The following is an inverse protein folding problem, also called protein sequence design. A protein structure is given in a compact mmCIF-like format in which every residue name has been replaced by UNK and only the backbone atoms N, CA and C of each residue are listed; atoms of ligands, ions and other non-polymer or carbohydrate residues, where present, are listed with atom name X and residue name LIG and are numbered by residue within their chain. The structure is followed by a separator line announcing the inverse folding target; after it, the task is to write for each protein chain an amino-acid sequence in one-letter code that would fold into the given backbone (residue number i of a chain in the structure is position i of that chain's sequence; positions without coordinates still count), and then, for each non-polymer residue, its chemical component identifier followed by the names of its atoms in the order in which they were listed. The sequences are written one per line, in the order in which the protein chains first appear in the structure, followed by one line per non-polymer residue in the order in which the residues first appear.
data_IF_689158106043
#
_entry.id   IF_689158106043
#
_cell.length_a   1.000
_cell.length_b   1.000
_cell.length_c   1.000
_cell.angle_alpha   90.00
_cell.angle_beta   90.00
_cell.angle_gamma   90.00
#
_symmetry.space_group_name_H-M   'P 1'
#
loop_
_entity.id
_entity.type
_entity.pdbx_description
1 polymer ?
#
# COMPACT_ATOMS: atom_id res chain seq x y z
N UNK A 1 9.63 -22.78 -8.33
CA UNK A 1 10.18 -22.08 -7.08
C UNK A 1 8.89 -22.23 -5.65
N UNK A 2 8.48 -23.09 -5.31
CA UNK A 2 8.43 -23.31 -3.68
C UNK A 2 8.00 -22.28 -2.97
N UNK A 3 7.41 -20.75 -3.25
CA UNK A 3 7.46 -19.85 -2.17
C UNK A 3 6.65 -20.86 -0.71
N UNK A 4 7.40 -20.72 0.21
CA UNK A 4 6.61 -21.20 1.55
C UNK A 4 5.57 -19.81 1.62
N UNK A 5 4.57 -19.79 1.49
CA UNK A 5 3.27 -18.88 1.34
C UNK A 5 3.05 -18.67 3.23
N UNK A 6 3.86 -18.63 3.60
CA UNK A 6 3.60 -17.83 5.24
C UNK A 6 2.16 -17.14 5.39
N UNK A 7 1.11 -17.45 5.50
CA UNK A 7 -0.48 -17.01 5.51
C UNK A 7 -1.44 -16.49 6.25
N UNK A 8 -2.21 -16.15 6.17
CA UNK A 8 -2.84 -15.76 7.28
C UNK A 8 -4.36 -16.80 7.44
N UNK A 9 -4.42 -17.23 9.18
CA UNK A 9 -5.72 -17.46 9.58
C UNK A 9 -6.08 -16.82 10.83
N UNK A 10 -7.15 -16.95 10.74
CA UNK A 10 -8.16 -16.85 12.03
C UNK A 10 -7.38 -17.85 13.48
N UNK A 11 -7.86 -17.37 14.09
CA UNK A 11 -7.26 -18.06 15.85
C UNK A 11 -8.14 -18.62 15.69
N UNK A 12 -9.61 -18.83 15.64
CA UNK A 12 -10.91 -19.73 15.97
C UNK A 12 -11.78 -19.50 14.51
N UNK A 13 -12.71 -20.79 14.64
CA UNK A 13 -14.18 -20.83 13.41
C UNK A 13 -14.61 -19.49 13.65
N UNK A 14 -14.86 -19.01 12.54
CA UNK A 14 -15.57 -17.80 11.86
C UNK A 14 -16.92 -18.13 11.91
N UNK A 15 -17.93 -17.28 12.58
CA UNK A 15 -19.13 -17.33 12.34
C UNK A 15 -19.69 -17.85 10.70
N UNK A 16 -20.97 -18.12 10.60
CA UNK A 16 -21.19 -18.14 9.14
C UNK A 16 -20.76 -18.42 7.75
N UNK A 17 -18.65 -18.65 8.15
CA UNK A 17 -17.87 -18.85 7.27
C UNK A 17 -18.49 -20.34 6.46
N UNK A 18 -19.16 -21.04 6.75
CA UNK A 18 -19.68 -22.06 5.83
C UNK A 18 -20.58 -22.06 5.07
N UNK A 19 -19.97 -22.96 3.76
CA UNK A 19 -21.12 -22.92 2.54
C UNK A 19 -22.80 -23.58 3.04
N UNK A 20 -22.69 -23.85 4.31
CA UNK A 20 -24.18 -24.73 4.13
C UNK A 20 -24.97 -23.13 4.96
N UNK A 21 -24.26 -22.29 5.78
CA UNK A 21 -24.58 -21.12 6.40
C UNK A 21 -25.48 -20.60 5.01
N UNK A 22 -26.77 -20.09 5.84
CA UNK A 22 -27.89 -19.41 4.72
C UNK A 22 -27.20 -17.75 4.86
N UNK A 23 -26.61 -17.39 5.74
CA UNK A 23 -25.26 -15.60 5.94
C UNK A 23 -24.09 -15.77 5.45
N UNK A 24 -23.43 -14.74 5.40
CA UNK A 24 -22.38 -14.42 4.92
C UNK A 24 -21.62 -14.14 6.12
N UNK A 25 -20.21 -14.57 6.61
CA UNK A 25 -19.18 -14.16 7.27
C UNK A 25 -19.15 -12.57 7.07
N UNK A 26 -18.68 -12.24 8.30
CA UNK A 26 -18.29 -10.48 8.14
C UNK A 26 -16.68 -10.46 8.64
N UNK A 27 -15.96 -11.12 8.05
CA UNK A 27 -14.35 -11.05 8.08
C UNK A 27 -14.24 -10.30 6.85
N UNK A 28 -13.52 -9.24 6.72
CA UNK A 28 -13.06 -8.06 6.38
C UNK A 28 -11.44 -7.92 6.32
N UNK A 29 -10.83 -7.38 5.40
CA UNK A 29 -9.33 -7.18 5.77
C UNK A 29 -9.59 -5.95 4.39
N UNK A 30 -8.99 -4.48 5.24
CA UNK A 30 -8.73 -3.76 4.41
C UNK A 30 -7.19 -3.19 4.30
N UNK A 31 -6.98 -3.24 3.32
CA UNK A 31 -5.85 -2.53 2.58
C UNK A 31 -5.74 -0.97 1.87
N UNK A 32 -5.56 -0.01 2.78
CA UNK A 32 -4.46 1.09 2.41
C UNK A 32 -3.44 1.50 1.89
N UNK A 33 -3.57 1.81 0.35
CA UNK A 33 -2.05 2.17 -0.32
C UNK A 33 -1.87 3.78 -0.01
N UNK A 34 -0.97 4.21 -0.29
CA UNK A 34 -0.32 5.32 -0.02
C UNK A 34 -0.49 5.94 -1.62
N UNK A 35 -1.37 5.61 -2.42
CA UNK A 35 -1.70 5.85 -3.91
C UNK A 35 -2.83 5.29 -4.54
N UNK A 36 -3.74 5.63 -5.31
CA UNK A 36 -4.92 4.97 -6.04
C UNK A 36 -3.94 3.70 -6.73
N UNK A 37 -4.54 3.13 -7.44
CA UNK A 37 -4.35 1.95 -8.68
C UNK A 37 -5.85 1.50 -9.27
N UNK A 38 -5.71 1.56 -10.13
CA UNK A 38 -6.83 0.74 -11.09
C UNK A 38 -6.57 -0.68 -11.19
N UNK A 39 -6.96 -1.47 -10.62
CA UNK A 39 -6.99 -2.97 -10.42
C UNK A 39 -7.34 -3.73 -11.94
N UNK A 40 -6.59 -4.33 -12.52
CA UNK A 40 -7.22 -5.67 -13.44
C UNK A 40 -7.61 -6.75 -12.86
N UNK A 41 -6.76 -7.13 -12.08
CA UNK A 41 -7.11 -8.49 -11.27
C UNK A 41 -6.90 -8.22 -9.93
N UNK A 42 -7.05 -9.48 -9.15
CA UNK A 42 -6.78 -9.80 -8.09
C UNK A 42 -6.55 -11.49 -7.62
N UNK A 43 -5.35 -11.94 -6.79
CA UNK A 43 -5.41 -13.18 -6.53
C UNK A 43 -5.28 -13.72 -5.90
N UNK A 44 -5.57 -14.68 -5.12
CA UNK A 44 -5.69 -15.66 -3.65
C UNK A 44 -4.84 -16.95 -3.96
N UNK A 45 -3.79 -16.70 -2.81
CA UNK A 45 -2.92 -17.72 -2.86
C UNK A 45 -3.77 -18.72 -1.63
N UNK A 46 -3.61 -20.53 -1.59
CA UNK A 46 -3.93 -21.27 -0.85
C UNK A 46 -2.31 -20.96 0.02
N UNK A 47 -3.14 -21.20 1.60
CA UNK A 47 -1.68 -21.51 2.16
C UNK A 47 -0.72 -22.87 2.41
N UNK A 48 0.22 -22.27 1.96
CA UNK A 48 1.40 -23.95 2.29
C UNK A 48 1.19 -24.33 3.69
N UNK A 49 1.34 -25.77 3.61
CA UNK A 49 1.45 -26.67 4.59
C UNK A 49 0.36 -26.89 5.27
N UNK A 50 -0.78 -26.05 5.24
CA UNK A 50 -2.28 -26.20 5.86
C UNK A 50 -2.54 -27.49 5.31
N UNK A 51 -2.86 -28.53 6.39
CA UNK A 51 -3.47 -29.67 5.47
C UNK A 51 -5.04 -29.54 5.67
N UNK A 52 -5.71 -28.86 6.24
CA UNK A 52 -7.45 -28.29 5.71
C UNK A 52 -7.45 -27.15 4.65
N UNK A 53 -7.74 -28.03 3.09
CA UNK A 53 -7.48 -27.23 2.42
C UNK A 53 -8.99 -26.55 1.80
N UNK A 54 -10.20 -27.04 2.99
CA UNK A 54 -11.10 -26.38 2.78
C UNK A 54 -11.31 -25.41 3.54
N UNK A 55 -10.73 -25.12 4.39
CA UNK A 55 -10.24 -23.93 5.04
C UNK A 55 -9.92 -22.45 4.13
N UNK A 56 -9.68 -22.64 3.51
CA UNK A 56 -9.61 -21.79 2.16
C UNK A 56 -10.68 -20.75 1.79
N UNK A 57 -10.84 -19.11 1.45
CA UNK A 57 -11.76 -19.03 1.24
C UNK A 57 -12.50 -19.11 -0.11
N UNK A 58 -13.33 -20.27 -0.49
CA UNK A 58 -14.29 -20.09 -1.47
C UNK A 58 -15.39 -18.97 -1.88
N UNK A 59 -15.16 -17.93 -1.21
CA UNK A 59 -16.27 -16.99 -1.82
C UNK A 59 -16.09 -15.60 -1.54
N UNK A 60 -15.23 -14.76 -1.90
CA UNK A 60 -15.31 -13.44 -1.61
C UNK A 60 -15.27 -12.18 -2.79
N UNK A 61 -15.48 -10.94 -2.18
CA UNK A 61 -15.76 -9.66 -2.52
C UNK A 61 -14.98 -8.97 -2.60
N UNK A 62 -14.36 -8.23 -3.38
CA UNK A 62 -13.77 -7.09 -3.68
C UNK A 62 -14.12 -5.85 -4.05
N UNK A 63 -13.61 -4.94 -2.69
CA UNK A 63 -14.19 -3.62 -3.35
C UNK A 63 -12.97 -2.54 -2.93
N UNK A 64 -13.19 -1.57 -4.07
CA UNK A 64 -12.20 -0.49 -3.95
C UNK A 64 -12.89 1.32 -3.49
N UNK A 65 -12.14 1.90 -2.54
CA UNK A 65 -12.81 3.03 -2.25
C UNK A 65 -11.35 3.91 -2.55
N UNK A 66 -11.97 5.74 -2.98
CA UNK A 66 -11.48 6.28 -3.29
C UNK A 66 -11.41 7.79 -2.20
N UNK A 67 -12.15 7.50 -1.04
CA UNK A 67 -12.49 8.42 0.23
C UNK A 67 -12.28 7.63 1.19
N UNK A 68 -11.11 6.85 1.34
CA UNK A 68 -10.49 6.18 2.57
C UNK A 68 -11.38 5.12 3.79
N UNK A 69 -11.95 4.68 2.42
CA UNK A 69 -13.45 3.46 2.92
C UNK A 69 -14.43 4.28 3.46
N UNK A 70 -15.46 5.16 2.95
CA UNK A 70 -16.34 5.63 3.37
C UNK A 70 -17.27 5.53 2.71
N UNK A 71 -17.34 5.30 0.94
CA UNK A 71 -17.73 4.59 0.34
C UNK A 71 -16.85 3.57 -0.40
N UNK A 72 -17.72 2.18 -0.94
CA UNK A 72 -17.33 0.72 -1.50
C UNK A 72 -17.93 0.86 -2.75
N UNK A 73 -17.13 0.72 -3.86
CA UNK A 73 -17.00 0.22 -5.29
C UNK A 73 -17.21 -1.09 -4.87
N UNK A 74 -18.02 -1.93 -5.78
CA UNK A 74 -17.98 -3.39 -6.08
C UNK A 74 -16.49 -3.38 -7.56
N UNK A 75 -15.27 -4.30 -7.20
CA UNK A 75 -14.91 -4.64 -8.52
C UNK A 75 -14.72 -5.92 -8.78
N UNK A 76 -14.95 -6.71 -7.96
CA UNK A 76 -15.07 -8.19 -8.24
C UNK A 76 -15.34 -9.30 -7.40
N UNK A 77 -15.66 -10.38 -7.99
CA UNK A 77 -15.81 -11.44 -6.65
C UNK A 77 -16.09 -12.66 -7.25
N UNK A 78 -16.07 -13.65 -6.64
CA UNK A 78 -16.25 -15.04 -7.08
C UNK A 78 -16.91 -16.15 -6.14
N UNK A 79 -16.92 -17.22 -6.72
CA UNK A 79 -18.40 -17.82 -5.46
C UNK A 79 -17.82 -19.22 -6.19
N UNK A 80 -18.11 -20.44 -4.80
CA UNK A 80 -17.98 -21.52 -4.83
C UNK A 80 -16.59 -21.87 -4.96
N UNK A 81 -15.72 -21.28 -5.12
CA UNK A 81 -14.12 -22.01 -5.90
C UNK A 81 -13.67 -22.83 -4.57
N UNK A 82 -13.38 -23.96 -5.24
CA UNK A 82 -12.71 -25.03 -4.68
C UNK A 82 -10.90 -24.81 -4.65
N UNK A 83 -10.18 -25.46 -3.85
CA UNK A 83 -8.52 -25.22 -3.87
C UNK A 83 -7.92 -26.57 -3.93
N UNK A 84 -6.77 -26.56 -4.60
CA UNK A 84 -5.52 -27.48 -4.18
C UNK A 84 -4.36 -27.39 -3.54
N UNK A 85 -3.42 -27.79 -2.89
CA UNK A 85 -2.52 -27.78 -2.31
C UNK A 85 -1.44 -26.83 -2.93
N UNK A 86 -0.99 -25.94 -2.71
CA UNK A 86 0.11 -24.83 -3.07
C UNK A 86 -0.81 -24.08 -4.15
N UNK A 87 -1.91 -23.79 -4.30
CA UNK A 87 -2.63 -23.54 -5.59
C UNK A 87 -2.63 -21.72 -5.54
N UNK A 88 -2.68 -21.14 -6.47
CA UNK A 88 -2.48 -19.96 -6.91
C UNK A 88 -4.62 -19.85 -7.48
N UNK A 89 -5.05 -18.74 -7.63
CA UNK A 89 -5.87 -18.48 -8.68
C UNK A 89 -5.96 -16.96 -8.97
N UNK A 90 -6.19 -16.46 -10.20
CA UNK A 90 -6.30 -14.79 -10.32
C UNK A 90 -7.93 -14.73 -10.67
N UNK A 91 -8.15 -13.18 -10.76
CA UNK A 91 -9.78 -13.33 -11.04
C UNK A 91 -9.46 -12.02 -11.41
N UNK A 92 -10.71 -11.74 -12.33
CA UNK A 92 -10.65 -10.74 -13.02
C UNK A 92 -11.30 -9.55 -12.17
N UNK A 93 -11.01 -8.50 -12.00
CA UNK A 93 -11.45 -6.99 -11.71
C UNK A 93 -12.06 -6.57 -12.45
N UNK A 94 -13.14 -5.69 -12.66
CA UNK A 94 -13.48 -4.62 -13.28
C UNK A 94 -12.60 -3.31 -13.46
N UNK A 95 -11.68 -3.24 -14.11
CA UNK A 95 -10.97 -2.17 -13.90
C UNK A 95 -11.27 -0.33 -14.99
N UNK A 96 -12.74 -0.74 -15.26
CA UNK A 96 -13.43 0.49 -16.03
C UNK A 96 -13.71 1.65 -14.85
N UNK A 97 -13.76 0.81 -13.66
CA UNK A 97 -14.36 1.58 -12.55
C UNK A 97 -13.65 3.02 -12.10
N UNK A 98 -12.45 2.93 -12.53
CA UNK A 98 -11.87 3.65 -12.21
C UNK A 98 -10.56 3.51 -11.09
N UNK A 99 -10.18 4.47 -10.29
CA UNK A 99 -8.95 3.91 -9.34
C UNK A 99 -8.85 4.50 -7.84
N UNK A 100 -8.62 3.62 -7.00
CA UNK A 100 -8.82 3.45 -6.29
C UNK A 100 -7.98 3.49 -4.90
N UNK A 101 -7.98 4.00 -3.54
CA UNK A 101 -6.46 4.29 -2.68
C UNK A 101 -7.01 2.86 -1.34
N UNK A 102 -7.85 2.57 -0.84
CA UNK A 102 -8.28 1.62 0.17
C UNK A 102 -9.00 0.57 -0.80
N UNK A 103 -9.16 -0.55 -0.60
CA UNK A 103 -9.75 -1.72 -1.05
C UNK A 103 -9.76 -2.84 -0.02
N UNK A 104 -11.19 -3.47 0.07
CA UNK A 104 -11.73 -4.09 1.06
C UNK A 104 -11.56 -5.51 0.42
N UNK A 105 -11.23 -6.62 1.20
CA UNK A 105 -11.51 -7.93 0.86
C UNK A 105 -12.03 -8.36 1.84
N UNK A 106 -13.76 -8.90 1.78
CA UNK A 106 -14.70 -9.29 2.28
C UNK A 106 -14.98 -10.82 1.98
N UNK A 107 -14.34 -11.68 2.75
CA UNK A 107 -14.56 -12.88 2.69
C UNK A 107 -15.70 -13.94 3.34
N UNK A 108 -16.14 -14.05 2.50
CA UNK A 108 -17.99 -14.65 2.73
C UNK A 108 -18.01 -16.03 3.13
N UNK A 109 -17.23 -16.70 2.57
CA UNK A 109 -17.04 -18.12 2.90
C UNK A 109 -16.01 -19.31 2.83
N UNK A 110 -15.39 -20.01 3.52
CA UNK A 110 -14.21 -21.08 2.89
C UNK A 110 -15.03 -22.43 2.11
N UNK A 111 -14.35 -22.61 1.45
CA UNK A 111 -14.74 -23.74 0.27
C UNK A 111 -15.46 -24.65 1.62
N UNK A 112 -15.41 -24.72 2.70
CA UNK A 112 -16.19 -26.26 3.16
C UNK A 112 -17.28 -25.85 4.08
N UNK A 113 -18.03 -27.07 3.99
CA UNK A 113 -19.83 -27.35 4.46
C UNK A 113 -20.13 -26.23 5.76
N UNK A 114 -19.33 -26.80 6.63
CA UNK A 114 -20.14 -26.36 8.26
C UNK A 114 -18.94 -24.76 7.90
N UNK A 115 -19.27 -23.81 9.37
CA UNK A 115 -18.31 -23.19 9.32
C UNK A 115 -16.84 -23.70 9.97
N UNK A 116 -15.73 -23.03 9.56
CA UNK A 116 -14.65 -22.85 10.17
C UNK A 116 -13.65 -21.51 10.06
N UNK A 117 -12.30 -22.00 10.43
CA UNK A 117 -11.64 -21.03 10.29
C UNK A 117 -11.08 -20.37 9.27
N UNK A 118 -11.01 -19.40 8.46
CA UNK A 118 -10.69 -18.70 7.61
C UNK A 118 -9.08 -18.82 7.34
N UNK A 119 -8.42 -18.94 6.00
CA UNK A 119 -7.29 -18.97 6.08
C UNK A 119 -7.19 -18.81 4.38
N UNK A 120 -5.62 -18.38 4.53
CA UNK A 120 -5.17 -17.62 2.98
C UNK A 120 -3.73 -17.29 3.14
N UNK A 121 -3.05 -18.00 1.84
CA UNK A 121 -1.44 -18.08 1.81
C UNK A 121 -1.34 -16.21 1.52
N UNK A 122 -1.97 -15.62 0.08
CA UNK A 122 -1.69 -14.39 -0.15
C UNK A 122 -3.07 -13.96 -0.78
N UNK A 123 -2.89 -12.86 -0.50
CA UNK A 123 -4.07 -11.74 -1.37
C UNK A 123 -3.08 -10.84 -2.03
N UNK A 124 -3.03 -10.49 -3.59
CA UNK A 124 -2.15 -9.54 -4.22
C UNK A 124 -3.28 -8.99 -5.68
N UNK A 125 -2.93 -7.53 -5.66
CA UNK A 125 -3.54 -6.97 -6.60
C UNK A 125 -2.66 -6.90 -7.50
N UNK A 126 -3.11 -6.82 -8.88
CA UNK A 126 -2.31 -6.36 -10.29
C UNK A 126 -3.28 -5.20 -10.79
N UNK A 127 -2.54 -4.18 -10.61
CA UNK A 127 -2.61 -2.85 -11.48
C UNK A 127 -2.59 -2.97 -13.10
N UNK A 128 -3.68 -2.36 -13.70
CA UNK A 128 -3.39 -2.21 -15.11
C UNK A 128 -2.86 -0.17 -15.00
N UNK A 129 -3.23 0.17 -14.01
CA UNK A 129 -2.82 1.63 -14.58
C UNK A 129 -2.43 2.16 -12.71
N UNK A 130 -1.73 3.37 -12.47
CA UNK A 130 -1.61 3.38 -10.91
C UNK A 130 -1.94 4.88 -11.20
N UNK A 131 -2.99 5.45 -10.59
CA UNK A 131 -3.36 7.01 -10.41
C UNK A 131 -1.83 7.37 -9.38
N UNK A 132 -1.12 7.93 -10.31
CA UNK A 132 -0.42 9.26 -9.65
C UNK A 132 -0.41 10.38 -8.59
N UNK A 133 -2.42 10.48 -8.83
CA UNK A 133 -2.44 11.59 -8.34
C UNK A 133 -2.65 11.75 -6.97
N UNK A 134 -1.93 10.92 -5.68
CA UNK A 134 -2.02 10.74 -4.50
C UNK A 134 -0.75 10.65 -4.09
N UNK A 135 0.20 10.04 -4.85
CA UNK A 135 1.50 9.28 -4.03
C UNK A 135 1.91 10.65 -2.83
N UNK A 136 2.38 9.52 -1.47
CA UNK A 136 2.73 10.44 -0.61
C UNK A 136 3.83 10.28 -1.23
N UNK A 137 4.66 11.74 -0.15
CA UNK A 137 6.19 11.96 -0.31
C UNK A 137 7.25 11.00 0.44
N UNK A 138 6.55 9.75 0.80
CA UNK A 138 7.39 8.64 1.72
C UNK A 138 8.33 7.99 1.09
N UNK A 139 7.93 7.53 -0.09
CA UNK A 139 8.08 6.69 -1.06
C UNK A 139 9.27 7.19 -2.35
N UNK A 140 9.07 9.14 -2.12
CA UNK A 140 9.55 9.21 -3.45
C UNK A 140 10.96 9.72 -3.29
N UNK A 141 11.89 9.30 -4.26
CA UNK A 141 12.96 9.55 -4.07
C UNK A 141 13.88 10.56 -4.29
N UNK A 142 13.34 11.67 -4.85
CA UNK A 142 14.09 13.30 -4.91
C UNK A 142 13.68 13.06 -3.51
N UNK A 143 12.95 13.91 -3.08
CA UNK A 143 12.84 14.56 -1.72
C UNK A 143 13.42 14.20 -0.48
N UNK A 144 14.15 12.29 -0.22
CA UNK A 144 14.49 11.55 0.43
C UNK A 144 16.05 11.37 -0.01
N UNK A 145 16.35 11.81 -1.13
CA UNK A 145 18.38 12.06 -1.32
C UNK A 145 18.81 13.05 -0.49
N UNK A 146 18.91 12.62 0.44
CA UNK A 146 19.73 13.12 1.65
C UNK A 146 21.60 13.46 1.47
N UNK A 147 21.99 14.19 1.20
CA UNK A 147 23.33 14.55 1.51
C UNK A 147 23.56 14.55 2.63
N UNK A 148 25.19 14.44 2.91
CA UNK A 148 25.62 14.65 4.47
C UNK A 148 25.23 15.45 5.18
N UNK A 149 24.91 15.15 6.53
CA UNK A 149 24.26 16.29 7.52
C UNK A 149 23.09 16.58 6.94
N UNK A 150 21.98 16.83 6.30
CA UNK A 150 20.97 16.70 5.75
C UNK A 150 19.78 15.85 6.53
N UNK A 151 18.87 16.48 7.08
CA UNK A 151 17.78 15.90 7.69
C UNK A 151 16.61 16.38 7.21
N UNK A 152 15.80 15.33 7.27
CA UNK A 152 14.27 16.01 6.31
C UNK A 152 13.62 16.09 7.69
N UNK A 153 12.90 17.25 7.88
CA UNK A 153 11.75 17.53 9.07
C UNK A 153 10.24 17.64 9.05
N UNK A 154 9.80 17.64 8.25
CA UNK A 154 8.26 17.21 7.32
C UNK A 154 7.66 16.60 6.62
N UNK A 155 6.78 15.38 6.99
CA UNK A 155 6.62 14.59 6.11
C UNK A 155 4.74 14.41 5.45
N UNK A 156 4.24 15.61 5.56
CA UNK A 156 2.75 16.03 5.22
C UNK A 156 2.45 16.13 3.72
N UNK A 157 3.20 16.35 2.93
CA UNK A 157 3.18 16.90 1.60
C UNK A 157 2.50 16.01 0.72
N UNK A 158 1.21 16.27 0.08
CA UNK A 158 0.61 15.26 -0.66
C UNK A 158 0.35 16.68 -2.13
N UNK A 159 0.35 15.87 -3.09
CA UNK A 159 -0.10 16.44 -4.35
C UNK A 159 -0.40 15.63 -5.86
N UNK A 160 -0.56 15.99 -7.01
CA UNK A 160 -1.80 15.78 -7.73
C UNK A 160 -0.14 16.38 -9.12
N UNK A 161 -0.21 15.83 -10.44
CA UNK A 161 0.52 16.53 -11.55
C UNK A 161 0.55 17.78 -11.77
N UNK A 162 1.41 18.37 -11.24
CA UNK A 162 1.51 19.89 -11.89
C UNK A 162 1.38 20.74 -10.52
N UNK A 163 1.21 19.87 -9.25
CA UNK A 163 1.08 20.89 -7.85
C UNK A 163 2.63 21.36 -7.28
N UNK A 164 2.68 21.99 -6.68
CA UNK A 164 4.01 22.21 -5.98
C UNK A 164 3.58 22.33 -4.05
N UNK A 165 4.81 21.82 -3.55
CA UNK A 165 4.65 21.70 -1.84
C UNK A 165 6.20 22.00 -1.34
N UNK A 166 6.02 22.83 -0.08
CA UNK A 166 7.66 23.26 -0.03
C UNK A 166 7.71 21.85 1.22
N UNK A 167 9.36 21.57 1.22
CA UNK A 167 9.83 20.22 1.58
C UNK A 167 10.72 21.17 2.74
N UNK A 168 10.49 20.63 4.39
CA UNK A 168 11.46 21.33 5.18
C UNK A 168 12.50 20.51 5.77
N UNK A 169 13.81 20.74 5.58
CA UNK A 169 14.83 20.10 5.99
C UNK A 169 15.52 20.98 7.66
N UNK A 170 16.40 20.18 7.52
CA UNK A 170 17.57 20.50 8.76
C UNK A 170 18.83 20.11 8.38
N UNK A 171 19.58 21.17 9.22
CA UNK A 171 21.46 20.34 8.74
C UNK A 171 21.78 19.92 10.33
N UNK A 172 22.31 18.82 10.33
CA UNK A 172 22.79 18.37 11.89
C UNK A 172 23.74 18.81 12.24
N UNK A 173 23.95 18.81 13.81
CA UNK A 173 25.17 19.41 14.14
C UNK A 173 26.26 19.53 13.72
N UNK A 174 26.63 20.78 13.46
CA UNK A 174 28.34 21.15 13.04
C UNK A 174 28.00 21.18 11.40
N UNK A 175 26.36 21.63 11.06
CA UNK A 175 26.57 21.81 9.49
C UNK A 175 25.42 22.85 9.61
N UNK A 176 26.09 23.76 8.00
CA UNK A 176 24.10 25.03 8.04
C UNK A 176 24.12 24.81 6.57
N UNK A 177 23.32 25.24 6.09
CA UNK A 177 22.67 25.27 5.17
C UNK A 177 23.55 26.35 4.37
N UNK A 178 23.85 25.46 2.75
CA UNK A 178 24.67 26.57 2.02
C UNK A 178 24.10 27.54 1.16
N UNK A 179 22.99 27.22 1.15
CA UNK A 179 21.70 28.70 0.28
C UNK A 179 20.48 29.47 1.53
N UNK A 180 21.12 29.17 2.45
CA UNK A 180 20.35 30.21 3.99
C UNK A 180 18.74 29.62 4.02
N UNK A 181 18.95 28.54 3.38
CA UNK A 181 16.81 28.29 3.21
C UNK A 181 16.72 26.29 3.55
N UNK A 182 16.41 26.27 4.10
CA UNK A 182 16.07 24.83 4.85
C UNK A 182 14.43 24.43 4.04
N UNK A 183 13.68 25.77 3.51
CA UNK A 183 12.61 25.39 2.91
C UNK A 183 12.44 25.09 1.33
N UNK A 184 12.57 23.99 0.73
CA UNK A 184 12.90 23.31 -0.42
C UNK A 184 11.40 23.35 -1.16
N UNK A 185 10.95 24.19 -2.49
CA UNK A 185 9.53 23.61 -3.22
C UNK A 185 10.17 22.91 -3.91
N UNK A 186 9.51 21.86 -3.96
CA UNK A 186 9.39 20.74 -5.39
C UNK A 186 8.28 20.98 -5.73
N UNK A 187 8.20 20.09 -7.14
CA UNK A 187 6.84 19.88 -8.49
C UNK A 187 6.91 18.55 -8.52
N UNK A 188 5.65 18.36 -8.50
CA UNK A 188 5.01 16.60 -8.57
C UNK A 188 4.59 16.79 -10.29
N UNK A 189 5.61 15.62 -10.66
CA UNK A 189 5.63 15.69 -12.01
C UNK A 189 5.53 14.62 -12.21
N UNK A 190 4.62 13.95 -13.48
CA UNK A 190 4.16 13.10 -14.24
C UNK A 190 5.89 12.75 -14.80
N UNK A 191 5.64 11.49 -14.95
CA UNK A 191 7.23 10.62 -15.80
C UNK A 191 6.73 9.91 -16.80
N UNK A 192 7.08 9.36 -17.50
CA UNK A 192 7.05 8.12 -18.53
C UNK A 192 6.10 6.81 -18.00
N UNK A 193 5.06 6.41 -18.54
CA UNK A 193 4.57 4.97 -17.65
C UNK A 193 3.60 5.14 -16.80
N UNK A 194 3.20 6.63 -16.45
CA UNK A 194 1.87 6.54 -15.62
C UNK A 194 1.94 7.19 -14.25
N UNK A 195 3.25 7.12 -14.03
CA UNK A 195 3.85 7.56 -12.38
C UNK A 195 4.10 9.24 -12.43
N UNK A 196 4.28 9.79 -10.81
CA UNK A 196 4.38 10.93 -11.02
C UNK A 196 5.09 11.24 -9.65
N UNK A 197 6.03 12.05 -9.65
CA UNK A 197 6.54 12.39 -7.94
C UNK A 197 7.09 13.69 -8.34
N UNK A 198 7.23 14.28 -6.47
CA UNK A 198 8.12 15.38 -6.33
C UNK A 198 9.37 15.28 -7.08
N UNK A 199 9.52 16.14 -7.77
CA UNK A 199 10.65 16.64 -8.86
C UNK A 199 11.37 18.16 -7.78
N UNK A 200 13.01 17.90 -7.96
CA UNK A 200 13.69 19.11 -6.68
C UNK A 200 15.01 18.32 -5.98
N UNK A 201 15.37 19.06 -5.63
CA UNK A 201 16.90 18.90 -5.08
C UNK A 201 17.02 19.05 -3.72
N UNK A 202 16.79 18.03 -2.49
CA UNK A 202 17.10 18.66 -1.28
C UNK A 202 18.37 19.78 -0.96
N UNK A 203 18.35 20.51 0.17
CA UNK A 203 19.28 21.70 0.47
C UNK A 203 20.53 20.74 0.59
N UNK A 204 21.76 21.47 0.14
CA UNK A 204 23.10 21.21 1.16
C UNK A 204 23.54 22.10 2.52
N UNK A 205 23.82 21.10 3.09
CA UNK A 205 24.29 21.40 4.42
C UNK A 205 26.16 21.00 4.20
N UNK A 206 26.70 22.53 4.65
CA UNK A 206 28.06 22.40 4.68
C UNK A 206 28.79 22.17 6.15
N UNK A 207 29.53 21.22 6.82
CA UNK A 207 30.01 20.81 7.79
C UNK A 207 30.98 22.56 8.03
N UNK A 208 30.61 22.98 9.56
CA UNK A 208 31.11 24.05 10.22
C UNK A 208 32.65 23.74 9.70
N UNK A 209 33.12 24.07 9.36
CA UNK A 209 34.83 23.74 9.58
C UNK A 209 35.44 25.40 10.16
N UNK A 210 35.09 25.62 11.57
CA UNK A 210 35.93 26.67 11.95
C UNK A 210 36.46 26.14 13.51
N UNK A 211 38.04 26.40 13.33
CA UNK A 211 38.95 26.62 14.45
C UNK A 211 38.28 27.64 15.32
N UNK A 212 38.25 26.60 17.04
CA UNK A 212 37.88 27.42 17.84
C UNK A 212 38.56 28.97 18.06
N UNK A 213 37.72 30.09 17.54
CA UNK A 213 38.20 31.30 18.18
C UNK A 213 37.43 31.70 19.49
N UNK A 214 38.46 31.15 20.41
CA UNK A 214 37.80 31.87 21.72
C UNK A 214 37.90 33.59 21.75
N UNK A 215 36.80 33.72 22.34
CA UNK A 215 36.57 35.64 22.43
C UNK A 215 36.68 35.25 24.21
N UNK A 216 37.99 35.70 24.42
CA UNK A 216 38.59 35.93 26.18
C UNK A 216 37.91 37.59 25.99
N UNK A 217 37.08 37.59 27.31
CA UNK A 217 36.57 38.47 27.67
C UNK A 217 37.38 39.13 28.76
#
# INVERSE_FOLDING_TARGET
MSGLYTGFATASTVADSGTSSGTNATLEVVLDLPCGITVASYVQAKRDGDPEIDETVGTMTVYGSSDGGTTWTELGSFLGETWSQSEMKTFSADATLGTFSSFKFWMQKVSKTANDRVVLGEIALSASAVSAATCNQAMDTEPNILGTGVLRVDFTQMGVTGDTAVFTYSCDYGYATASGSTAVTFTYMADAGGSAFWKGTPPTCLQLSGSLVLIRI
#
